data_IF_976911866958
#
_entry.id   IF_976911866958
#
_cell.length_a   1.000
_cell.length_b   1.000
_cell.length_c   1.000
_cell.angle_alpha   90.00
_cell.angle_beta   90.00
_cell.angle_gamma   90.00
#
_symmetry.space_group_name_H-M   'P 1'
#
loop_
_entity.id
_entity.type
_entity.pdbx_description
1 polymer ?
#
# COMPACT_ATOMS: atom_id res chain seq x y z
N UNK A 1 -22.65 4.98 12.42
CA UNK A 1 -21.68 4.76 12.04
C UNK A 1 -21.87 3.33 11.52
N UNK A 2 -22.44 3.37 9.68
CA UNK A 2 -22.27 2.81 9.04
C UNK A 2 -21.22 1.90 8.62
N UNK A 3 -21.49 0.65 8.07
CA UNK A 3 -20.16 0.29 7.68
C UNK A 3 -20.05 0.41 6.15
N UNK A 4 -20.69 1.31 5.55
CA UNK A 4 -20.11 2.09 4.31
C UNK A 4 -19.31 2.91 4.16
N UNK A 5 -19.09 3.82 5.58
CA UNK A 5 -18.10 4.98 5.60
C UNK A 5 -16.82 4.49 5.77
N UNK A 6 -16.43 3.61 5.86
CA UNK A 6 -14.87 3.14 5.67
C UNK A 6 -14.29 2.25 4.43
N UNK A 7 -13.59 2.33 4.30
CA UNK A 7 -12.71 1.78 2.99
C UNK A 7 -12.42 0.26 3.85
N UNK A 8 -11.71 0.40 4.98
CA UNK A 8 -11.25 -0.77 5.70
C UNK A 8 -11.34 -0.25 7.08
N UNK A 9 -11.88 -1.20 8.13
CA UNK A 9 -11.87 -0.75 9.46
C UNK A 9 -11.42 -2.39 10.42
N UNK A 10 -10.19 -2.00 11.32
CA UNK A 10 -10.08 -3.25 11.65
C UNK A 10 -9.55 -3.14 13.59
N UNK A 11 -9.74 -3.96 14.13
CA UNK A 11 -9.31 -4.20 15.52
C UNK A 11 -8.07 -4.80 15.56
N UNK A 12 -6.88 -3.76 16.15
CA UNK A 12 -5.73 -4.25 16.20
C UNK A 12 -5.65 -3.69 17.81
N UNK A 13 -4.83 -5.20 18.46
CA UNK A 13 -4.80 -4.82 19.83
C UNK A 13 -5.76 -4.28 21.11
N UNK A 14 -7.01 -4.59 20.35
CA UNK A 14 -8.29 -3.80 21.26
C UNK A 14 -8.56 -2.57 21.13
N UNK A 15 -7.72 -1.66 19.60
CA UNK A 15 -8.19 -0.54 19.50
C UNK A 15 -8.57 -0.78 18.15
N UNK A 16 -10.11 0.29 17.29
CA UNK A 16 -10.11 0.51 16.00
C UNK A 16 -9.66 1.40 15.42
N UNK A 17 -9.01 0.79 13.99
CA UNK A 17 -8.70 2.03 13.19
C UNK A 17 -9.68 1.88 12.04
N UNK A 18 -9.73 2.61 11.35
CA UNK A 18 -10.60 2.78 10.48
C UNK A 18 -10.16 3.85 9.00
N UNK A 19 -10.07 3.47 7.98
CA UNK A 19 -9.84 4.38 6.98
C UNK A 19 -11.16 5.06 6.34
N UNK A 20 -11.09 6.59 6.52
CA UNK A 20 -12.76 7.21 6.29
C UNK A 20 -12.29 7.05 4.22
N UNK A 21 -13.61 6.65 3.86
CA UNK A 21 -13.73 6.69 2.42
C UNK A 21 -13.98 8.40 1.67
N UNK A 22 -14.37 8.89 2.54
CA UNK A 22 -14.56 10.35 2.07
C UNK A 22 -13.53 11.19 2.26
N UNK A 23 -12.34 10.65 3.52
CA UNK A 23 -11.06 11.15 3.35
C UNK A 23 -10.27 11.06 1.99
N UNK A 24 -10.05 9.66 1.67
CA UNK A 24 -9.59 9.30 0.58
C UNK A 24 -9.62 9.45 -0.71
N UNK A 25 -11.07 9.27 -1.17
CA UNK A 25 -11.79 10.11 -2.58
C UNK A 25 -11.69 11.57 -2.26
N UNK A 26 -11.55 12.46 -1.49
CA UNK A 26 -11.17 13.92 -1.83
C UNK A 26 -10.05 13.83 -1.93
N UNK A 27 -8.63 13.02 -1.21
CA UNK A 27 -7.49 13.44 -1.79
C UNK A 27 -7.22 13.07 -3.12
N UNK A 28 -7.69 11.83 -3.43
CA UNK A 28 -7.75 11.37 -4.98
C UNK A 28 -8.20 12.25 -6.13
N UNK A 29 -9.16 13.11 -5.40
CA UNK A 29 -10.00 14.07 -6.42
C UNK A 29 -9.04 15.02 -6.53
N UNK A 30 -8.61 15.38 -5.70
CA UNK A 30 -7.49 16.63 -5.22
C UNK A 30 -6.13 17.08 -6.32
N UNK A 31 -6.07 15.21 -6.42
CA UNK A 31 -4.94 14.95 -7.47
C UNK A 31 -3.60 14.05 -6.50
N UNK A 32 -3.82 14.35 -5.42
CA UNK A 32 -2.64 13.54 -4.40
C UNK A 32 -3.09 12.07 -4.48
N UNK A 33 -1.47 11.26 -4.35
CA UNK A 33 -1.93 9.97 -3.59
C UNK A 33 -2.00 9.74 -2.29
N UNK A 34 -2.79 8.48 -2.02
CA UNK A 34 -2.95 8.09 -0.87
C UNK A 34 -2.22 7.06 -0.41
N UNK A 35 -1.04 7.11 0.66
CA UNK A 35 -0.39 5.93 0.93
C UNK A 35 -1.10 5.42 2.28
N UNK A 36 -1.71 4.08 2.41
CA UNK A 36 -2.06 3.37 3.56
C UNK A 36 -1.34 2.34 3.98
N UNK A 37 -0.83 2.66 5.31
CA UNK A 37 -0.32 1.60 6.20
C UNK A 37 -1.53 0.23 6.35
N UNK A 38 -2.12 -0.68 6.17
CA UNK A 38 -2.92 -1.24 6.40
C UNK A 38 -2.30 -3.10 6.67
N UNK A 39 -3.04 -3.95 7.52
CA UNK A 39 -2.86 -5.13 7.44
C UNK A 39 -3.35 -6.14 6.19
N UNK A 40 -3.43 -7.32 6.57
CA UNK A 40 -3.44 -7.88 4.53
C UNK A 40 -5.13 -7.89 4.63
N UNK A 41 -5.61 -8.04 5.74
CA UNK A 41 -7.42 -7.98 5.87
C UNK A 41 -8.17 -6.53 5.19
N UNK A 42 -7.35 -5.34 5.61
CA UNK A 42 -7.43 -4.34 4.94
C UNK A 42 -6.97 -4.11 3.90
N UNK A 43 -5.98 -4.26 3.67
CA UNK A 43 -5.70 -4.17 2.39
C UNK A 43 -6.21 -4.82 1.14
N UNK A 44 -7.17 -6.15 1.44
CA UNK A 44 -7.54 -6.91 0.73
C UNK A 44 -9.06 -6.70 0.24
N UNK A 45 -9.49 -5.53 1.50
CA UNK A 45 -10.82 -4.83 1.68
C UNK A 45 -11.13 -3.77 0.96
N UNK A 46 -9.54 -2.53 0.97
CA UNK A 46 -9.44 -1.69 -0.08
C UNK A 46 -9.11 -1.90 -1.78
N UNK A 47 -8.51 -3.14 -1.78
CA UNK A 47 -8.32 -3.58 -3.36
C UNK A 47 -9.83 -4.27 -4.20
N UNK A 48 -10.96 -4.70 -3.52
CA UNK A 48 -12.51 -4.62 -3.66
C UNK A 48 -13.05 -3.63 -3.55
N UNK A 49 -12.98 -2.80 -2.93
CA UNK A 49 -13.19 -1.19 -2.90
C UNK A 49 -13.25 -0.45 -3.93
N UNK A 50 -11.72 -0.85 -4.31
CA UNK A 50 -11.25 0.12 -5.30
C UNK A 50 -10.37 -0.51 -5.55
N UNK A 51 -10.66 -1.26 -6.87
CA UNK A 51 -9.56 -1.85 -7.98
C UNK A 51 -7.93 -1.31 -8.36
N UNK A 52 -8.67 0.22 -8.59
CA UNK A 52 -7.48 1.22 -8.73
C UNK A 52 -6.32 1.04 -7.93
N UNK A 53 -6.66 0.67 -6.79
CA UNK A 53 -5.05 0.66 -5.53
C UNK A 53 -4.27 -0.17 -6.18
N UNK A 54 -3.09 -0.30 -5.64
CA UNK A 54 -1.97 -0.63 -6.30
C UNK A 54 -1.41 -1.12 -4.62
N UNK A 55 -1.52 -2.62 -4.50
CA UNK A 55 -0.75 -3.49 -3.40
C UNK A 55 0.61 -3.92 -3.38
N UNK A 56 1.42 -3.21 -2.22
CA UNK A 56 2.37 -3.34 -2.21
C UNK A 56 3.31 -3.90 -0.83
N UNK A 57 3.49 -4.96 -0.82
CA UNK A 57 3.91 -5.70 0.46
C UNK A 57 5.52 -5.80 0.95
N UNK A 58 5.94 -5.57 1.57
CA UNK A 58 7.19 -5.48 2.14
C UNK A 58 7.63 -6.62 2.85
N UNK A 59 8.87 -7.17 2.34
CA UNK A 59 9.49 -8.24 2.95
C UNK A 59 10.47 -8.05 4.04
N UNK A 60 11.01 -8.45 4.93
CA UNK A 60 12.12 -8.50 6.00
C UNK A 60 13.18 -9.54 4.67
N UNK A 61 14.95 -9.57 4.66
CA UNK A 61 15.07 -10.32 4.32
C UNK A 61 15.47 -12.06 4.49
N UNK A 62 14.82 -11.82 5.59
CA UNK A 62 14.61 -13.21 6.78
C UNK A 62 13.87 -13.09 8.08
N UNK A 63 13.89 -14.07 8.36
CA UNK A 63 13.02 -14.45 9.56
C UNK A 63 13.87 -13.81 10.32
N UNK A 64 15.25 -14.30 10.69
CA UNK A 64 16.12 -14.02 11.81
C UNK A 64 16.11 -12.34 11.61
N UNK A 65 16.10 -11.55 10.66
CA UNK A 65 16.30 -9.82 10.79
C UNK A 65 14.99 -9.07 11.04
N UNK A 66 13.98 -9.91 10.63
CA UNK A 66 12.23 -9.77 11.09
C UNK A 66 12.78 -9.50 12.92
N UNK A 67 13.12 -10.66 13.09
CA UNK A 67 12.94 -10.86 14.49
C UNK A 67 13.87 -9.92 15.37
N UNK A 68 15.27 -9.81 15.29
CA UNK A 68 16.47 -8.99 15.26
C UNK A 68 16.12 -7.30 15.47
N UNK A 69 15.01 -7.45 14.13
CA UNK A 69 14.24 -5.91 14.35
C UNK A 69 13.31 -5.38 15.39
N UNK A 70 12.71 -6.36 15.51
CA UNK A 70 11.46 -5.80 16.93
C UNK A 70 12.25 -5.79 17.62
N UNK A 71 13.38 -6.77 18.23
CA UNK A 71 14.25 -6.61 19.54
C UNK A 71 15.20 -5.30 19.43
N UNK A 72 15.58 -4.84 18.35
CA UNK A 72 15.68 -3.68 18.39
C UNK A 72 15.27 -2.41 18.68
N UNK A 73 13.86 -2.23 18.44
CA UNK A 73 13.03 -1.37 18.80
C UNK A 73 13.41 -1.06 20.55
N UNK A 74 12.77 -2.11 20.84
CA UNK A 74 12.91 -2.03 22.64
C UNK A 74 11.73 -1.78 22.52
N UNK A 75 10.63 -1.51 22.00
CA UNK A 75 9.30 -1.58 22.37
C UNK A 75 8.49 -2.60 22.94
N UNK A 76 8.79 -3.70 22.41
CA UNK A 76 8.02 -4.72 22.76
C UNK A 76 8.72 -5.76 23.52
N UNK A 77 7.90 -6.52 24.50
CA UNK A 77 8.19 -7.93 25.52
C UNK A 77 8.69 -8.48 24.96
N UNK A 78 9.10 -9.68 24.90
CA UNK A 78 8.98 -11.14 24.51
C UNK A 78 7.82 -12.09 24.24
N UNK A 79 6.75 -11.51 24.97
CA UNK A 79 5.58 -11.99 24.65
C UNK A 79 4.73 -11.77 23.00
N UNK A 80 5.04 -10.19 23.38
CA UNK A 80 4.75 -9.46 21.87
C UNK A 80 5.80 -9.23 20.63
N UNK A 81 6.70 -9.57 20.71
CA UNK A 81 7.46 -10.19 19.69
C UNK A 81 7.43 -11.40 19.55
N UNK A 82 7.24 -12.56 20.15
CA UNK A 82 6.55 -14.23 19.92
C UNK A 82 5.36 -13.74 18.74
N UNK A 83 4.16 -12.77 19.29
CA UNK A 83 2.99 -12.58 18.75
C UNK A 83 3.03 -12.21 17.37
N UNK A 84 3.82 -11.14 17.69
CA UNK A 84 4.28 -10.37 15.93
C UNK A 84 4.80 -11.37 14.76
N UNK A 85 5.92 -11.98 15.64
CA UNK A 85 6.65 -13.31 14.32
C UNK A 85 5.44 -14.13 14.04
N UNK A 86 5.13 -14.77 14.50
CA UNK A 86 3.88 -15.37 14.68
C UNK A 86 2.79 -15.35 13.68
N UNK A 87 2.44 -13.98 13.83
CA UNK A 87 1.32 -13.46 12.66
C UNK A 87 2.08 -13.20 11.37
N UNK A 88 3.32 -12.44 11.31
CA UNK A 88 3.99 -12.58 10.18
C UNK A 88 4.29 -13.42 9.52
N UNK A 89 4.62 -14.59 10.10
CA UNK A 89 4.53 -15.87 9.54
C UNK A 89 3.26 -16.50 8.75
N UNK A 90 2.07 -16.11 9.04
CA UNK A 90 1.21 -16.38 8.60
C UNK A 90 0.68 -15.24 7.56
N UNK A 91 0.87 -13.80 7.72
CA UNK A 91 0.63 -13.22 6.85
C UNK A 91 1.16 -13.36 5.42
N UNK A 92 2.54 -13.70 5.56
CA UNK A 92 3.48 -13.85 4.23
C UNK A 92 2.92 -14.81 3.12
N UNK A 93 1.87 -15.58 3.63
CA UNK A 93 1.63 -16.50 2.68
C UNK A 93 0.18 -15.57 1.93
N UNK A 94 0.17 -14.68 1.99
CA UNK A 94 -0.85 -13.84 1.25
C UNK A 94 0.12 -13.11 0.18
N UNK A 95 1.25 -13.11 0.57
CA UNK A 95 2.31 -12.02 -0.20
C UNK A 95 1.96 -11.88 -1.89
N UNK A 96 1.29 -13.51 -2.52
CA UNK A 96 1.67 -13.85 -3.86
C UNK A 96 0.05 -12.58 -4.15
N UNK A 97 -0.71 -12.32 -3.43
CA UNK A 97 -2.10 -11.43 -3.81
C UNK A 97 -1.25 -9.99 -3.91
N UNK A 98 -0.23 -9.62 -4.05
CA UNK A 98 -0.02 -8.17 -3.90
C UNK A 98 0.61 -8.38 -5.32
N UNK A 99 0.65 -6.96 -6.09
CA UNK A 99 1.09 -6.36 -7.13
C UNK A 99 2.56 -6.12 -7.44
N UNK A 100 3.10 -5.64 -6.36
CA UNK A 100 4.72 -5.51 -5.71
C UNK A 100 5.04 -6.23 -4.44
N UNK A 101 6.36 -6.84 -4.63
CA UNK A 101 7.16 -6.87 -3.58
C UNK A 101 8.46 -5.92 -3.50
N UNK A 102 8.59 -5.62 -2.46
CA UNK A 102 9.78 -4.69 -1.82
C UNK A 102 10.30 -5.94 -0.71
N UNK A 103 11.90 -6.42 -0.49
CA UNK A 103 12.28 -6.89 -0.01
C UNK A 103 13.41 -5.70 0.63
N UNK A 104 12.99 -5.41 2.18
CA UNK A 104 13.58 -4.48 2.91
C UNK A 104 15.23 -4.71 3.34
N UNK A 105 15.81 -5.19 2.75
CA UNK A 105 17.44 -4.97 2.95
C UNK A 105 17.91 -3.84 3.55
N UNK A 106 17.93 -3.00 2.98
CA UNK A 106 18.62 -1.45 3.20
C UNK A 106 17.29 -0.78 2.73
N UNK A 107 17.10 0.68 3.77
CA UNK A 107 15.83 1.51 3.91
C UNK A 107 15.91 2.75 2.27
N UNK A 108 17.22 2.73 2.37
CA UNK A 108 17.23 4.05 1.17
C UNK A 108 16.91 3.28 0.18
N UNK A 109 17.13 1.96 -0.62
CA UNK A 109 16.96 1.10 -1.57
C UNK A 109 15.53 1.04 -1.43
N UNK A 110 15.12 0.37 0.06
CA UNK A 110 13.79 0.23 -0.55
C UNK A 110 12.73 1.20 -0.62
N UNK A 111 12.89 2.32 -0.26
CA UNK A 111 12.34 4.12 -0.43
C UNK A 111 12.59 4.28 -1.64
N UNK A 112 13.49 3.97 -2.31
CA UNK A 112 13.37 4.17 -3.69
C UNK A 112 12.67 2.89 -4.71
N UNK A 113 12.99 1.82 -4.68
CA UNK A 113 11.85 0.71 -4.97
C UNK A 113 10.39 1.60 -4.83
N UNK A 114 9.74 1.92 -3.43
CA UNK A 114 8.60 2.40 -3.62
C UNK A 114 7.86 3.38 -4.11
N UNK A 115 9.47 4.46 -4.45
CA UNK A 115 9.06 5.74 -5.03
C UNK A 115 8.83 5.19 -6.20
N UNK A 116 9.68 4.34 -7.20
CA UNK A 116 9.67 3.81 -8.42
C UNK A 116 8.18 3.11 -8.90
N UNK A 117 7.49 1.86 -7.72
CA UNK A 117 6.67 1.70 -7.98
C UNK A 117 5.31 2.89 -8.03
N UNK A 118 5.52 3.83 -7.51
CA UNK A 118 4.53 5.28 -7.45
C UNK A 118 4.35 5.82 -8.45
N UNK A 119 6.03 6.34 -8.93
CA UNK A 119 6.04 6.61 -10.38
C UNK A 119 5.54 5.78 -11.21
N UNK A 120 5.70 5.13 -11.32
CA UNK A 120 5.12 3.59 -12.78
C UNK A 120 3.53 3.48 -12.69
N UNK A 121 2.88 3.58 -11.53
CA UNK A 121 1.58 3.43 -11.35
C UNK A 121 0.87 4.73 -11.80
N UNK A 122 1.78 5.78 -11.76
CA UNK A 122 1.30 7.50 -12.46
C UNK A 122 1.31 7.19 -13.95
N UNK A 123 2.05 6.43 -14.50
CA UNK A 123 2.68 6.33 -15.93
C UNK A 123 1.63 5.60 -16.76
N UNK A 124 0.72 4.64 -16.21
CA UNK A 124 -0.15 3.94 -16.79
C UNK A 124 -1.21 4.98 -17.36
N UNK A 125 -1.34 4.56 -19.01
CA UNK A 125 -2.32 5.02 -20.08
C UNK A 125 -3.53 5.67 -19.29
N UNK A 126 -4.24 4.67 -18.57
CA UNK A 126 -5.69 5.23 -17.51
C UNK A 126 -5.26 6.31 -17.21
N UNK A 127 -4.31 6.44 -16.13
CA UNK A 127 -3.86 7.76 -14.79
C UNK A 127 -3.01 9.15 -16.24
N UNK A 128 -2.97 8.70 -17.94
CA UNK A 128 -2.29 9.75 -18.35
C UNK A 128 -3.24 10.08 -19.17
N UNK A 129 -4.57 9.68 -19.48
CA UNK A 129 -5.39 10.03 -20.84
C UNK A 129 -5.69 11.78 -21.05
N UNK A 130 -5.73 12.16 -19.70
CA UNK A 130 -6.61 13.46 -19.49
C UNK A 130 -4.96 14.19 -20.05
N UNK A 131 -4.22 13.91 -19.57
CA UNK A 131 -3.35 15.20 -19.98
C UNK A 131 -2.61 14.93 -21.50
N UNK A 132 -2.58 13.21 -22.00
CA UNK A 132 -1.98 12.78 -23.02
C UNK A 132 -3.00 12.96 -24.18
N UNK A 133 -4.17 13.23 -24.15
CA UNK A 133 -4.96 13.40 -25.24
C UNK A 133 -5.10 14.89 -26.15
N UNK A 134 -5.11 15.91 -25.31
CA UNK A 134 -5.03 17.71 -25.72
C UNK A 134 -3.60 17.11 -26.46
N UNK A 135 -2.76 16.70 -25.85
CA UNK A 135 -1.33 16.60 -26.58
C UNK A 135 -1.44 16.05 -28.08
N UNK A 136 -1.86 14.60 -28.11
CA UNK A 136 -2.32 13.56 -29.26
C UNK A 136 -3.14 14.30 -30.45
N UNK A 137 -4.25 15.15 -30.15
CA UNK A 137 -5.05 16.39 -30.50
C UNK A 137 -3.93 17.13 -31.51
N UNK A 138 -3.13 17.90 -31.28
CA UNK A 138 -2.04 18.67 -31.80
C UNK A 138 -1.63 18.07 -32.86
N UNK A 139 -0.98 16.48 -33.01
CA UNK A 139 -0.54 16.04 -33.80
C UNK A 139 -1.49 15.35 -34.62
N UNK A 140 -2.81 15.62 -34.69
CA UNK A 140 -4.04 15.10 -35.54
C UNK A 140 -4.40 16.32 -36.61
N UNK A 141 -4.55 17.40 -36.05
CA UNK A 141 -4.81 19.25 -36.73
C UNK A 141 -3.44 19.27 -37.70
N UNK A 142 -2.34 18.82 -37.29
CA UNK A 142 -1.56 19.37 -38.53
C UNK A 142 -1.67 18.31 -39.82
N UNK A 143 -2.18 17.42 -40.11
CA UNK A 143 -2.63 16.67 -40.94
C UNK A 143 -3.66 16.82 -41.82
N UNK A 144 -4.25 18.17 -41.48
CA UNK A 144 -5.27 18.72 -42.31
C UNK A 144 -4.42 19.75 -42.75
#
# INVERSE_FOLDING_TARGET
>A
ITESEFLEWAEVYGNFYGTSRQFVESQLESGCDVLLDVDIQGAFRVSKQMPESVLVFVLPPSYGELEERLRDRGLDNEEVIGTRLKKARDEIKAYKKYDYVIINRDLDQSVLELKAVILASRCILKNRLREAEPIVSTFLEKQM
#
